data_IF_089449804323
#
_entry.id   IF_089449804323
#
_cell.length_a   1.000
_cell.length_b   1.000
_cell.length_c   1.000
_cell.angle_alpha   90.00
_cell.angle_beta   90.00
_cell.angle_gamma   90.00
#
_symmetry.space_group_name_H-M   'P 1'
#
loop_
_entity.id
_entity.type
_entity.pdbx_description
1 polymer ?
#
# COMPACT_ATOMS: atom_id res chain seq x y z
N UNK A 1 -2.61 -0.74 15.59
CA UNK A 1 -1.51 -1.49 15.74
C UNK A 1 -0.93 -1.07 13.96
N UNK A 2 0.20 -1.21 13.64
CA UNK A 2 1.13 -1.30 12.64
C UNK A 2 1.52 -2.62 12.03
N UNK A 3 1.03 -3.10 10.98
CA UNK A 3 1.97 -4.09 10.03
C UNK A 3 3.18 -4.18 10.06
N UNK A 4 4.43 -4.85 10.22
CA UNK A 4 5.42 -4.71 10.43
C UNK A 4 5.86 -5.30 9.05
N UNK A 5 6.66 -4.38 8.28
CA UNK A 5 6.94 -4.70 7.06
C UNK A 5 8.66 -5.09 6.46
N UNK A 6 9.44 -4.63 7.62
CA UNK A 6 10.89 -4.90 7.00
C UNK A 6 11.17 -5.20 9.18
N UNK A 7 12.42 -6.08 9.17
CA UNK A 7 12.65 -7.12 9.92
C UNK A 7 13.27 -5.91 11.25
N UNK A 8 12.94 -6.01 12.44
CA UNK A 8 13.14 -4.81 13.12
C UNK A 8 15.03 -4.95 13.54
N UNK A 9 15.33 -6.55 13.12
CA UNK A 9 16.82 -6.31 13.50
C UNK A 9 17.89 -6.60 12.36
N UNK A 10 17.21 -6.72 11.36
CA UNK A 10 17.87 -6.51 9.98
C UNK A 10 18.23 -5.83 9.04
N UNK A 11 16.25 -4.72 9.05
CA UNK A 11 16.03 -4.04 8.01
C UNK A 11 15.67 -5.05 6.81
N UNK A 12 15.38 -6.09 6.38
CA UNK A 12 15.25 -6.94 5.37
C UNK A 12 13.64 -6.93 5.68
N UNK A 13 13.42 -7.01 4.35
CA UNK A 13 11.62 -7.20 3.94
C UNK A 13 11.42 -8.80 4.46
N UNK A 14 9.76 -8.54 5.32
CA UNK A 14 9.51 -9.69 6.14
C UNK A 14 8.76 -10.53 4.63
N UNK A 15 8.13 -11.66 4.87
CA UNK A 15 7.20 -12.68 4.16
C UNK A 15 6.29 -12.83 5.34
N UNK A 16 5.24 -13.48 4.36
CA UNK A 16 3.89 -13.94 5.18
C UNK A 16 4.12 -15.37 5.59
N UNK A 17 4.29 -15.70 6.85
CA UNK A 17 4.03 -17.30 7.14
C UNK A 17 3.38 -17.94 7.84
N UNK A 18 2.33 -17.14 7.92
CA UNK A 18 1.11 -18.03 8.35
C UNK A 18 -0.33 -17.08 8.18
N UNK A 19 -1.45 -17.60 7.63
CA UNK A 19 -2.62 -17.18 7.65
C UNK A 19 -3.66 -17.61 8.38
N UNK A 20 -4.62 -17.28 9.16
CA UNK A 20 -5.56 -17.94 9.89
C UNK A 20 -6.96 -17.86 9.49
N UNK A 21 -7.92 -18.75 8.91
CA UNK A 21 -9.20 -18.55 8.96
C UNK A 21 -10.09 -18.49 10.41
N UNK A 22 -10.38 -16.88 10.06
CA UNK A 22 -11.12 -17.02 11.27
C UNK A 22 -12.65 -17.51 11.28
N UNK A 23 -13.03 -18.27 10.46
CA UNK A 23 -14.72 -19.24 10.56
C UNK A 23 -14.35 -20.64 10.75
N UNK A 24 -13.25 -21.57 10.68
CA UNK A 24 -13.01 -22.69 10.94
C UNK A 24 -11.81 -23.03 11.62
N UNK A 25 -10.54 -21.57 11.63
CA UNK A 25 -9.41 -21.47 12.35
C UNK A 25 -8.06 -22.49 11.50
N UNK A 26 -8.40 -23.33 10.60
CA UNK A 26 -7.78 -23.60 9.73
C UNK A 26 -6.63 -22.72 9.41
N UNK A 27 -5.47 -22.92 9.46
CA UNK A 27 -4.09 -22.46 9.68
C UNK A 27 -3.56 -22.59 8.61
N UNK A 28 -3.02 -21.81 7.42
CA UNK A 28 -2.20 -21.90 6.10
C UNK A 28 -0.84 -21.29 6.44
N UNK A 29 0.27 -22.31 6.45
CA UNK A 29 1.80 -22.32 6.60
C UNK A 29 1.94 -21.94 5.21
N UNK A 30 3.35 -21.22 5.21
CA UNK A 30 4.04 -21.09 3.88
C UNK A 30 5.19 -19.94 4.33
N UNK A 31 5.55 -20.21 2.85
CA UNK A 31 6.29 -18.44 2.64
C UNK A 31 6.06 -17.80 1.36
N UNK A 32 5.36 -16.61 1.72
CA UNK A 32 4.68 -16.00 0.60
C UNK A 32 5.10 -14.70 0.78
N UNK A 33 5.15 -14.13 -0.73
CA UNK A 33 5.73 -13.09 -0.52
C UNK A 33 4.78 -12.04 0.10
N UNK A 34 4.98 -10.96 0.85
CA UNK A 34 4.30 -9.88 1.13
C UNK A 34 3.39 -9.23 -0.08
N UNK A 35 2.57 -8.86 -0.11
CA UNK A 35 2.06 -8.32 -1.56
C UNK A 35 2.33 -6.88 -1.99
N UNK A 36 2.58 -6.07 -2.52
CA UNK A 36 3.30 -5.21 -3.19
C UNK A 36 2.34 -4.03 -2.89
N UNK A 37 1.01 -4.28 -2.85
CA UNK A 37 0.17 -3.28 -1.92
C UNK A 37 0.32 -3.40 0.00
N UNK A 38 0.67 -4.23 0.38
CA UNK A 38 0.88 -4.22 1.92
C UNK A 38 2.59 -3.22 2.13
N UNK A 39 3.58 -3.86 0.98
CA UNK A 39 4.85 -2.57 0.85
C UNK A 39 4.63 -0.92 1.20
N UNK A 40 3.28 -0.64 1.15
CA UNK A 40 3.12 0.85 0.60
C UNK A 40 2.63 1.11 2.49
N UNK A 41 2.76 2.75 2.73
CA UNK A 41 2.70 3.07 3.98
C UNK A 41 1.29 3.31 3.71
N UNK A 42 0.57 3.62 4.78
CA UNK A 42 -1.02 3.83 4.88
C UNK A 42 -1.84 4.45 4.30
N UNK A 43 -1.34 5.82 4.42
CA UNK A 43 -1.45 7.04 3.12
C UNK A 43 -1.14 6.74 2.09
N UNK A 44 -0.38 5.85 1.41
CA UNK A 44 -0.13 5.74 -0.32
C UNK A 44 -1.36 4.61 -0.25
N UNK A 45 -1.46 3.49 0.46
CA UNK A 45 -2.42 2.53 0.50
C UNK A 45 -4.04 3.43 0.30
N UNK A 46 -4.19 4.54 1.21
CA UNK A 46 -5.76 4.99 1.40
C UNK A 46 -5.75 6.05 -0.08
N UNK A 47 -4.46 7.08 -0.48
CA UNK A 47 -4.71 7.72 -1.73
C UNK A 47 -4.92 6.49 -2.69
N UNK A 48 -4.50 5.28 -2.79
CA UNK A 48 -4.75 4.12 -4.13
C UNK A 48 -6.19 4.09 -4.02
N UNK A 49 -6.84 4.13 -2.45
CA UNK A 49 -8.19 3.58 -2.50
C UNK A 49 -9.06 4.47 -2.97
N UNK A 50 -9.05 6.07 -2.39
CA UNK A 50 -9.33 7.30 -2.93
C UNK A 50 -9.59 7.52 -4.68
N UNK A 51 -8.24 6.82 -4.99
CA UNK A 51 -8.22 7.65 -6.38
C UNK A 51 -9.12 6.72 -7.40
N UNK A 52 -9.11 5.14 -6.76
CA UNK A 52 -9.95 4.30 -7.22
C UNK A 52 -11.49 4.78 -7.18
N UNK A 53 -11.58 4.81 -5.61
CA UNK A 53 -13.34 5.46 -5.80
C UNK A 53 -13.74 6.86 -6.26
N UNK A 54 -12.55 7.74 -6.99
CA UNK A 54 -12.67 8.75 -7.15
C UNK A 54 -13.07 8.55 -9.28
N UNK A 55 -12.71 6.96 -9.40
CA UNK A 55 -12.78 6.57 -10.87
C UNK A 55 -11.34 7.26 -11.56
N UNK A 56 -10.73 7.51 -10.97
CA UNK A 56 -9.28 8.16 -11.34
C UNK A 56 -9.07 9.40 -11.92
N UNK A 57 -10.10 10.12 -10.98
CA UNK A 57 -10.29 11.73 -11.25
C UNK A 57 -9.03 12.42 -10.16
N UNK A 58 -8.14 12.89 -10.93
CA UNK A 58 -7.30 13.56 -9.87
C UNK A 58 -8.02 15.09 -9.41
N UNK A 59 -8.70 15.30 -9.99
CA UNK A 59 -9.32 16.87 -10.04
C UNK A 59 -10.64 16.73 -8.54
N UNK A 60 -10.70 15.62 -8.69
CA UNK A 60 -12.12 15.46 -7.56
C UNK A 60 -11.55 15.00 -6.35
N UNK A 61 -10.39 14.23 -6.22
CA UNK A 61 -9.47 14.41 -5.06
C UNK A 61 -8.82 15.57 -4.53
N UNK A 62 -8.61 15.94 -5.65
CA UNK A 62 -7.97 17.37 -4.87
C UNK A 62 -8.46 18.44 -4.60
N UNK A 63 -10.35 18.55 -4.97
CA UNK A 63 -11.21 19.22 -4.47
C UNK A 63 -11.42 18.69 -2.87
N UNK A 64 -11.69 17.42 -2.96
CA UNK A 64 -12.46 16.73 -1.91
C UNK A 64 -11.08 16.92 -0.94
N UNK A 65 -9.48 17.09 -0.80
CA UNK A 65 -8.81 17.15 0.11
C UNK A 65 -8.57 18.82 0.39
N UNK A 66 -9.10 19.75 -0.68
CA UNK A 66 -8.93 21.21 -0.35
C UNK A 66 -7.61 21.32 -0.81
N UNK A 67 -7.29 20.44 -2.14
CA UNK A 67 -5.75 20.93 -2.14
C UNK A 67 -5.71 21.39 -3.43
N UNK A 68 -4.35 21.75 -3.75
CA UNK A 68 -4.28 22.25 -5.68
C UNK A 68 -4.20 21.47 -6.36
N UNK A 69 -4.57 21.57 -7.62
CA UNK A 69 -4.76 20.06 -8.19
C UNK A 69 -2.89 19.66 -8.81
N UNK A 70 -2.29 20.61 -8.70
CA UNK A 70 -0.58 20.36 -8.89
C UNK A 70 -0.30 19.79 -7.36
N UNK A 71 -0.75 20.11 -6.20
CA UNK A 71 -0.46 19.47 -5.28
C UNK A 71 -0.89 17.81 -5.42
N UNK A 72 -1.76 17.52 -5.62
CA UNK A 72 -2.47 16.43 -5.83
C UNK A 72 -1.74 15.08 -6.95
N UNK A 73 -1.66 16.19 -7.61
CA UNK A 73 -0.99 15.52 -9.07
C UNK A 73 0.82 14.89 -8.59
N UNK A 74 1.17 15.80 -7.95
CA UNK A 74 2.85 15.57 -7.58
C UNK A 74 2.76 14.56 -6.64
N UNK A 75 1.61 14.06 -5.79
CA UNK A 75 1.75 12.92 -5.19
C UNK A 75 1.60 11.82 -5.55
N UNK A 76 0.12 12.14 -6.60
CA UNK A 76 0.20 10.61 -7.74
C UNK A 76 1.68 10.16 -8.55
N UNK A 77 2.40 10.63 -9.24
CA UNK A 77 3.68 10.86 -9.65
C UNK A 77 4.46 10.25 -8.39
N UNK A 78 4.51 10.75 -7.58
CA UNK A 78 5.85 10.56 -6.31
C UNK A 78 4.81 8.75 -6.22
N UNK A 79 4.06 8.37 -5.90
CA UNK A 79 3.55 7.28 -5.81
C UNK A 79 3.87 6.00 -6.57
N UNK A 80 3.67 6.81 -7.83
CA UNK A 80 3.42 6.03 -9.11
C UNK A 80 5.11 5.58 -9.07
N UNK A 81 5.95 6.36 -9.26
CA UNK A 81 7.71 6.04 -9.10
C UNK A 81 7.85 5.23 -7.81
N UNK A 82 7.36 5.20 -7.22
CA UNK A 82 7.83 4.06 -5.48
C UNK A 82 7.26 2.99 -6.15
N UNK A 83 6.23 2.67 -6.87
CA UNK A 83 5.59 1.36 -7.05
C UNK A 83 6.47 0.92 -8.18
N UNK A 84 6.76 1.74 -9.06
CA UNK A 84 7.88 1.26 -10.06
C UNK A 84 9.18 0.73 -9.91
N UNK A 85 9.44 1.29 -8.52
CA UNK A 85 11.12 0.84 -8.12
C UNK A 85 10.46 -0.62 -7.18
N UNK A 86 9.68 -0.66 -6.68
CA UNK A 86 8.76 -2.24 -5.47
C UNK A 86 8.40 -3.17 -6.68
N UNK A 87 8.17 -2.67 -7.63
CA UNK A 87 8.00 -3.70 -8.83
C UNK A 87 9.65 -4.44 -9.11
N UNK A 88 9.82 -3.32 -9.39
CA UNK A 88 11.48 -3.87 -10.24
C UNK A 88 12.42 -4.64 -9.28
N UNK A 89 12.15 -4.83 -7.97
CA UNK A 89 12.62 -5.64 -7.00
C UNK A 89 11.92 -7.11 -6.73
#
# INVERSE_FOLDING_TARGET
MKLPIFCPSCESSLNVSQMKCNHCDTTVNGNYDLPLYLKLGRDEQDFILAFFLSSGSIKEMAKQAELSYPTMRNKMDDLIEKIKQLKTL
#
